data_IF_920035122811
#
_entry.id   IF_920035122811
#
_cell.length_a   1.000
_cell.length_b   1.000
_cell.length_c   1.000
_cell.angle_alpha   90.00
_cell.angle_beta   90.00
_cell.angle_gamma   90.00
#
_symmetry.space_group_name_H-M   'P 1'
#
loop_
_entity.id
_entity.type
_entity.pdbx_description
1 polymer ?
#
# COMPACT_ATOMS: atom_id res chain seq x y z
N UNK A 1 1.47 -11.82 23.14
CA UNK A 1 1.70 -13.04 22.57
C UNK A 1 0.37 -13.09 21.93
N UNK A 2 0.45 -13.60 20.52
CA UNK A 2 -0.65 -13.72 19.54
C UNK A 2 -0.55 -15.79 19.15
N UNK A 3 0.05 -16.63 19.63
CA UNK A 3 0.10 -17.94 19.33
C UNK A 3 -1.31 -18.47 18.95
N UNK A 4 -2.69 -18.20 19.87
CA UNK A 4 -4.11 -18.79 19.48
C UNK A 4 -3.69 -18.38 18.15
N UNK A 5 -3.52 -17.21 17.51
CA UNK A 5 -4.01 -16.31 16.00
C UNK A 5 -3.31 -17.02 14.89
N UNK A 6 -1.72 -16.97 15.31
CA UNK A 6 -1.24 -17.61 14.38
C UNK A 6 -0.23 -18.28 14.90
N UNK A 7 0.70 -19.04 13.68
CA UNK A 7 2.33 -19.09 13.56
C UNK A 7 3.05 -18.74 13.02
N UNK A 8 3.13 -17.54 12.85
CA UNK A 8 3.97 -16.84 11.88
C UNK A 8 5.10 -16.34 12.37
N UNK A 9 6.26 -16.28 11.87
CA UNK A 9 8.01 -16.02 12.36
C UNK A 9 7.71 -14.82 13.39
N UNK A 10 7.10 -13.69 12.63
CA UNK A 10 7.26 -12.77 13.25
C UNK A 10 6.95 -12.23 15.02
N UNK A 11 5.95 -13.00 15.38
CA UNK A 11 5.07 -13.36 16.19
C UNK A 11 5.04 -14.60 17.01
N UNK A 12 6.58 -15.25 16.93
CA UNK A 12 6.67 -17.01 17.39
C UNK A 12 7.38 -16.81 19.09
N UNK A 13 8.01 -15.29 19.11
CA UNK A 13 8.34 -15.17 20.73
C UNK A 13 8.30 -13.82 21.02
N UNK A 14 7.54 -13.51 22.50
CA UNK A 14 8.41 -12.22 23.38
C UNK A 14 9.51 -11.49 22.78
N UNK A 15 9.25 -9.97 22.14
CA UNK A 15 10.86 -9.25 22.08
C UNK A 15 11.61 -9.44 21.10
N UNK A 16 11.04 -10.70 20.10
CA UNK A 16 11.59 -11.15 18.43
C UNK A 16 11.79 -9.86 18.04
N UNK A 17 12.36 -9.57 17.16
CA UNK A 17 12.94 -9.01 16.88
C UNK A 17 13.21 -9.07 15.03
N UNK A 18 12.50 -8.71 14.20
CA UNK A 18 12.16 -8.56 12.71
C UNK A 18 12.46 -7.60 12.28
N UNK A 19 14.25 -8.03 11.01
CA UNK A 19 14.02 -6.81 10.80
C UNK A 19 13.46 -6.08 9.47
N UNK A 20 12.95 -4.97 9.13
CA UNK A 20 11.89 -4.42 8.01
C UNK A 20 12.62 -3.12 7.28
N UNK A 21 11.69 -3.01 6.21
CA UNK A 21 12.01 -2.32 5.01
C UNK A 21 10.73 -1.52 4.65
N UNK A 22 10.24 -0.29 5.00
CA UNK A 22 9.13 0.38 4.55
C UNK A 22 9.43 1.94 3.33
N UNK A 23 8.32 1.28 3.23
CA UNK A 23 8.17 2.59 1.70
C UNK A 23 6.91 3.30 1.41
N UNK A 24 7.10 4.33 1.54
CA UNK A 24 6.05 5.34 1.66
C UNK A 24 5.32 6.03 -0.07
N UNK A 25 4.59 6.14 -0.16
CA UNK A 25 3.93 6.57 -1.71
C UNK A 25 2.98 7.48 -1.94
N UNK A 26 2.25 8.19 -3.01
CA UNK A 26 1.80 8.91 -3.25
C UNK A 26 0.80 7.74 -4.63
N UNK A 27 -0.27 8.08 -4.88
CA UNK A 27 -1.00 6.98 -6.23
C UNK A 27 -1.09 7.46 -7.27
N UNK A 28 -1.78 8.62 -7.37
CA UNK A 28 -1.94 8.86 -8.71
C UNK A 28 -0.68 9.58 -9.28
N UNK A 29 -0.34 10.58 -9.38
CA UNK A 29 0.59 11.21 -10.15
C UNK A 29 2.13 10.33 -10.04
N UNK A 30 2.81 10.86 -11.18
CA UNK A 30 4.03 10.26 -11.18
C UNK A 30 5.23 10.35 -11.00
N UNK A 31 5.95 9.68 -10.90
CA UNK A 31 7.35 10.46 -10.21
C UNK A 31 7.59 11.66 -10.54
N UNK A 32 8.37 12.86 -9.69
CA UNK A 32 8.49 14.23 -9.29
C UNK A 32 7.15 14.97 -9.04
N UNK A 33 5.66 14.22 -9.50
CA UNK A 33 4.50 15.14 -8.55
C UNK A 33 4.67 15.00 -6.91
N UNK A 34 3.92 16.61 -6.55
CA UNK A 34 4.21 17.01 -5.27
C UNK A 34 3.17 15.91 -4.28
N UNK A 35 4.25 15.71 -3.26
CA UNK A 35 3.64 14.69 -2.51
C UNK A 35 3.09 15.45 -1.46
N UNK A 36 2.32 16.93 -1.67
CA UNK A 36 1.12 17.57 -0.82
C UNK A 36 -0.17 17.42 -1.50
N UNK A 37 -0.14 16.81 -2.66
CA UNK A 37 -1.29 16.20 -3.28
C UNK A 37 -1.80 15.57 -2.75
N UNK A 38 -3.47 15.82 -2.47
CA UNK A 38 -4.48 14.87 -2.44
C UNK A 38 -4.21 13.34 -2.47
N UNK A 39 -3.89 12.57 -2.04
CA UNK A 39 -4.04 10.85 -2.30
C UNK A 39 -3.84 9.80 -1.11
N UNK A 40 -4.52 8.66 -1.58
CA UNK A 40 -4.36 7.67 -0.34
C UNK A 40 -2.98 7.73 0.08
N UNK A 41 -1.81 7.62 1.00
CA UNK A 41 -0.60 7.04 1.38
C UNK A 41 -0.49 6.03 1.50
N UNK A 42 0.88 4.96 0.25
CA UNK A 42 1.01 3.72 0.55
C UNK A 42 1.66 3.83 1.71
N UNK A 43 2.14 2.81 2.70
CA UNK A 43 2.51 2.04 3.87
C UNK A 43 2.78 0.97 3.49
N UNK A 44 4.05 0.41 2.87
CA UNK A 44 4.36 -1.01 2.31
C UNK A 44 5.25 -1.04 3.50
N UNK A 45 5.54 -2.49 3.70
CA UNK A 45 6.63 -2.85 4.74
C UNK A 45 6.78 -4.23 4.63
N UNK A 46 7.88 -4.62 4.25
CA UNK A 46 8.54 -5.73 4.45
C UNK A 46 9.43 -6.18 5.33
N UNK A 47 9.04 -7.71 5.66
CA UNK A 47 9.41 -8.08 7.10
C UNK A 47 10.63 -9.19 6.31
N UNK A 48 11.71 -9.12 7.48
CA UNK A 48 12.71 -9.62 6.62
C UNK A 48 12.75 -11.28 7.74
N UNK A 49 11.63 -12.64 7.22
CA UNK A 49 11.61 -13.46 8.54
C UNK A 49 12.29 -14.42 8.29
N UNK A 50 12.65 -15.47 8.85
CA UNK A 50 13.28 -17.14 8.61
C UNK A 50 12.60 -17.77 8.16
N UNK A 51 11.19 -17.81 7.82
CA UNK A 51 10.10 -18.38 6.94
C UNK A 51 10.02 -17.85 5.71
N UNK A 52 10.81 -16.84 5.11
CA UNK A 52 10.35 -15.68 3.89
C UNK A 52 10.27 -14.37 3.98
N UNK A 53 10.31 -13.20 3.03
CA UNK A 53 9.94 -12.24 3.07
C UNK A 53 8.15 -12.19 3.26
N UNK A 54 8.05 -11.09 4.33
CA UNK A 54 6.20 -10.90 4.25
C UNK A 54 6.01 -9.53 3.82
N UNK A 55 5.34 -9.55 2.78
CA UNK A 55 4.85 -8.13 2.38
C UNK A 55 3.47 -7.49 2.80
N UNK A 56 3.51 -6.74 4.03
CA UNK A 56 2.35 -6.03 4.60
C UNK A 56 2.10 -4.78 3.37
N UNK A 57 1.31 -5.01 2.25
CA UNK A 57 1.26 -4.28 1.16
C UNK A 57 0.18 -2.93 1.89
N UNK A 58 0.13 -2.43 2.55
CA UNK A 58 -1.29 -1.21 3.08
C UNK A 58 -1.02 -0.33 2.76
N UNK A 59 -2.30 0.46 3.17
CA UNK A 59 -2.36 2.23 3.19
C UNK A 59 -2.61 3.00 4.44
N UNK A 60 -2.48 4.32 4.50
CA UNK A 60 -2.77 5.08 5.33
C UNK A 60 -4.28 4.93 5.93
N UNK A 61 -5.25 4.39 4.74
CA UNK A 61 -6.70 4.41 5.36
C UNK A 61 -7.08 2.84 5.02
N UNK A 62 -8.47 2.74 6.16
CA UNK A 62 -8.42 1.05 6.56
C UNK A 62 -9.96 0.66 5.77
N UNK A 63 -10.04 1.33 4.24
CA UNK A 63 -10.80 1.15 3.52
C UNK A 63 -10.41 1.64 2.05
N UNK A 64 -11.30 1.28 1.26
CA UNK A 64 -10.78 1.13 -0.18
C UNK A 64 -11.92 1.70 -0.83
N UNK A 65 -11.64 2.27 -2.28
CA UNK A 65 -12.45 3.09 -3.06
C UNK A 65 -13.57 1.91 -3.77
N UNK A 66 -13.14 0.58 -3.93
CA UNK A 66 -13.67 -0.33 -4.93
C UNK A 66 -13.86 -1.98 -3.70
N UNK A 67 -14.83 -2.52 -3.96
CA UNK A 67 -15.06 -3.70 -3.43
C UNK A 67 -14.96 -4.82 -4.03
N UNK A 68 -14.02 -4.93 -5.60
CA UNK A 68 -14.65 -5.51 -6.89
C UNK A 68 -13.38 -5.55 -7.59
N UNK A 69 -12.07 -6.19 -7.39
CA UNK A 69 -10.39 -6.45 -7.82
C UNK A 69 -10.88 -5.77 -9.58
N UNK A 70 -11.87 -6.27 -10.32
CA UNK A 70 -12.10 -5.68 -11.88
C UNK A 70 -11.98 -4.34 -11.89
N UNK A 71 -12.11 -4.02 -11.08
CA UNK A 71 -12.93 -2.28 -10.90
C UNK A 71 -11.37 -1.83 -11.01
N UNK A 72 -10.31 -2.51 -10.74
CA UNK A 72 -9.07 -1.50 -10.18
C UNK A 72 -8.69 -0.46 -11.41
N UNK A 73 -8.37 -1.48 -12.86
CA UNK A 73 -8.62 -0.31 -13.75
C UNK A 73 -8.95 1.09 -13.75
N UNK A 74 -10.17 0.80 -14.05
CA UNK A 74 -11.53 1.71 -13.96
C UNK A 74 -11.29 2.88 -13.20
N UNK A 75 -11.04 2.52 -11.71
CA UNK A 75 -10.60 3.60 -10.70
C UNK A 75 -9.61 4.52 -10.98
N UNK A 76 -8.15 3.67 -11.07
CA UNK A 76 -7.18 4.08 -11.56
C UNK A 76 -6.79 4.90 -12.68
N UNK A 77 -7.63 4.42 -13.90
CA UNK A 77 -7.76 6.00 -14.81
C UNK A 77 -8.60 6.90 -14.84
N UNK A 78 -9.58 6.62 -14.21
CA UNK A 78 -10.41 7.76 -13.52
C UNK A 78 -9.82 8.90 -12.47
N UNK A 79 -9.05 8.15 -11.64
CA UNK A 79 -8.04 9.55 -11.33
C UNK A 79 -6.71 10.08 -11.65
N UNK A 80 -6.34 9.01 -12.71
CA UNK A 80 -4.93 9.51 -13.03
C UNK A 80 -5.28 10.80 -14.18
N UNK A 81 -4.00 11.66 -14.41
CA UNK A 81 -4.47 12.83 -15.72
C UNK A 81 -4.86 12.07 -16.78
N UNK A 82 -5.82 12.69 -17.82
CA UNK A 82 -6.45 11.98 -18.69
C UNK A 82 -5.54 11.87 -19.85
N UNK A 83 -5.68 10.75 -20.71
CA UNK A 83 -4.88 10.45 -21.87
C UNK A 83 -5.02 11.14 -23.12
N UNK A 84 -5.51 12.15 -22.78
CA UNK A 84 -5.75 13.88 -24.03
C UNK A 84 -4.98 14.34 -24.03
N UNK A 85 -4.58 15.14 -22.61
CA UNK A 85 -4.31 16.71 -22.09
C UNK A 85 -3.25 16.39 -20.60
N UNK A 86 -3.31 14.78 -20.33
CA UNK A 86 -2.62 14.71 -19.47
C UNK A 86 -2.64 15.73 -18.14
N UNK A 87 -3.39 15.62 -17.75
CA UNK A 87 -3.94 17.22 -16.56
C UNK A 87 -5.31 15.91 -15.86
N UNK A 88 -5.30 16.23 -15.03
CA UNK A 88 -6.49 15.61 -13.86
C UNK A 88 -7.64 15.98 -14.54
N UNK A 89 -8.40 15.06 -15.04
CA UNK A 89 -10.29 15.92 -15.02
C UNK A 89 -10.81 15.52 -14.11
N UNK A 90 -11.40 16.24 -13.30
CA UNK A 90 -12.67 15.93 -12.19
C UNK A 90 -13.98 15.37 -12.83
N UNK A 91 -14.36 15.49 -14.52
CA UNK A 91 -15.06 15.10 -14.80
C UNK A 91 -15.37 13.41 -15.56
#
# INVERSE_FOLDING_TARGET
>A
DFSDLTVSAPFTEKGKVTPVFVRFSTVIHSKGSPETLRDPRGFATKFYTEQGNWDLVGNNLPVFFIRDSIKFPDMVHSLKPSPVTNVQDPN
#
